data_IF_258439754092
#
_entry.id   IF_258439754092
#
_cell.length_a   1.000
_cell.length_b   1.000
_cell.length_c   1.000
_cell.angle_alpha   90.00
_cell.angle_beta   90.00
_cell.angle_gamma   90.00
#
_symmetry.space_group_name_H-M   'P 1'
#
loop_
_entity.id
_entity.type
_entity.pdbx_description
1 polymer ?
#
# COMPACT_ATOMS: atom_id res chain seq x y z
N UNK A 1 4.44 24.11 -19.59
CA UNK A 1 4.48 23.36 -18.27
C UNK A 1 3.44 22.46 -18.94
N UNK A 2 4.04 21.03 -17.90
CA UNK A 2 2.83 19.87 -18.23
C UNK A 2 1.74 20.13 -17.88
N UNK A 3 0.91 19.69 -17.92
CA UNK A 3 -1.04 19.41 -17.20
C UNK A 3 -1.15 18.70 -16.87
N UNK A 4 -1.64 17.89 -15.94
CA UNK A 4 -1.91 16.97 -15.57
C UNK A 4 -3.63 16.69 -15.07
N UNK A 5 -4.28 15.99 -14.80
CA UNK A 5 -5.67 16.07 -14.33
C UNK A 5 -5.47 14.29 -13.78
N UNK A 6 -5.56 14.33 -12.45
CA UNK A 6 -5.57 13.43 -11.88
C UNK A 6 -6.91 13.57 -10.80
N UNK A 7 -8.09 12.44 -11.16
CA UNK A 7 -8.99 11.75 -10.62
C UNK A 7 -9.18 10.61 -9.80
N UNK A 8 -9.66 10.73 -8.54
CA UNK A 8 -9.52 9.62 -7.64
C UNK A 8 -10.72 9.29 -6.69
N UNK A 9 -11.44 8.13 -6.71
CA UNK A 9 -12.06 7.79 -5.76
C UNK A 9 -12.15 6.43 -5.36
N UNK A 10 -12.31 6.72 -4.02
CA UNK A 10 -12.40 5.43 -2.70
C UNK A 10 -13.83 5.34 -2.20
N UNK A 11 -14.12 3.98 -1.88
CA UNK A 11 -14.78 3.47 -1.28
C UNK A 11 -14.22 2.54 -0.03
N UNK A 12 -14.89 2.70 1.55
CA UNK A 12 -14.44 1.56 2.70
C UNK A 12 -15.51 1.78 2.96
N UNK A 13 -15.43 0.02 3.29
CA UNK A 13 -16.84 -0.42 4.15
C UNK A 13 -16.27 -1.23 5.09
N UNK A 14 -16.52 -0.92 6.29
CA UNK A 14 -15.90 -1.83 7.79
C UNK A 14 -16.77 -2.00 8.46
N UNK A 15 -17.21 -3.07 8.66
CA UNK A 15 -17.50 -3.90 9.98
C UNK A 15 -17.37 -4.23 11.09
N UNK A 16 -17.33 -3.96 12.12
CA UNK A 16 -16.61 -3.97 13.87
C UNK A 16 -17.71 -4.59 14.35
N UNK A 17 -17.25 -5.78 15.41
CA UNK A 17 -17.68 -6.17 16.47
C UNK A 17 -17.39 -6.50 17.47
N UNK A 18 -17.25 -6.25 18.68
CA UNK A 18 -16.99 -6.39 19.82
C UNK A 18 -17.62 -7.47 20.90
N UNK A 19 -16.92 -8.33 21.32
CA UNK A 19 -17.20 -9.47 22.43
C UNK A 19 -16.47 -9.28 23.44
N UNK A 20 -16.72 -10.37 24.33
CA UNK A 20 -16.22 -10.17 26.20
C UNK A 20 -14.06 -10.23 26.09
N UNK A 21 -13.91 -10.93 25.06
CA UNK A 21 -12.39 -11.27 25.36
C UNK A 21 -12.13 -11.13 23.70
N UNK A 22 -13.09 -10.87 22.61
CA UNK A 22 -12.64 -10.72 21.37
C UNK A 22 -12.93 -9.59 20.49
N UNK A 23 -12.45 -8.70 19.52
CA UNK A 23 -12.69 -8.23 18.49
C UNK A 23 -11.99 -8.36 17.41
N UNK A 24 -13.12 -8.41 16.59
CA UNK A 24 -13.58 -9.26 14.98
C UNK A 24 -13.60 -7.31 14.19
N UNK A 25 -12.75 -6.97 13.29
CA UNK A 25 -12.91 -6.34 12.09
C UNK A 25 -12.84 -6.76 11.16
N UNK A 26 -13.47 -6.41 10.00
CA UNK A 26 -14.00 -6.84 8.26
C UNK A 26 -14.06 -5.92 8.05
N UNK A 27 -14.02 -5.92 6.37
CA UNK A 27 -13.76 -4.70 5.34
C UNK A 27 -13.25 -4.83 4.02
N UNK A 28 -13.94 -4.24 3.54
CA UNK A 28 -13.14 -3.97 2.04
C UNK A 28 -13.64 -2.52 1.27
N UNK A 29 -12.63 -2.61 1.03
CA UNK A 29 -12.34 -1.15 -0.02
C UNK A 29 -11.92 -0.83 -1.62
N UNK A 30 -12.58 -0.05 -1.99
CA UNK A 30 -12.30 -0.10 -3.55
C UNK A 30 -11.74 1.42 -4.05
N UNK A 31 -10.41 1.64 -4.78
CA UNK A 31 -9.97 2.85 -5.19
C UNK A 31 -10.44 2.44 -6.65
N UNK A 32 -10.30 4.07 -7.34
CA UNK A 32 -9.96 4.28 -8.93
C UNK A 32 -9.26 5.46 -8.71
N UNK A 33 -8.21 5.52 -9.62
CA UNK A 33 -7.53 6.59 -9.80
C UNK A 33 -7.59 6.70 -11.66
N UNK A 34 -7.82 7.89 -12.10
CA UNK A 34 -7.31 8.18 -13.50
C UNK A 34 -6.81 9.52 -13.75
N UNK A 35 -5.93 9.36 -14.45
CA UNK A 35 -4.78 10.45 -14.89
C UNK A 35 -4.54 10.50 -16.62
N UNK A 36 -5.10 11.89 -16.51
CA UNK A 36 -4.63 12.33 -18.25
C UNK A 36 -4.01 13.73 -18.36
N UNK A 37 -2.79 13.43 -19.48
CA UNK A 37 -2.04 14.58 -19.58
C UNK A 37 -3.03 15.44 -20.26
N UNK A 38 -2.85 16.55 -20.39
CA UNK A 38 -3.54 17.35 -21.09
C UNK A 38 -2.46 18.01 -22.79
N UNK A 39 -3.05 17.61 -23.74
CA UNK A 39 -2.40 18.09 -25.07
C UNK A 39 -2.10 19.37 -25.38
N UNK A 40 -1.55 20.09 -26.07
CA UNK A 40 -1.28 21.31 -26.23
C UNK A 40 0.14 21.74 -25.13
N UNK A 41 0.37 21.00 -24.30
CA UNK A 41 1.72 21.57 -23.74
C UNK A 41 3.14 22.00 -24.41
N UNK A 42 3.17 21.11 -25.75
CA UNK A 42 4.28 21.01 -26.42
C UNK A 42 5.74 19.88 -26.07
N UNK A 43 5.32 19.52 -25.23
CA UNK A 43 6.12 18.33 -24.21
C UNK A 43 5.17 16.99 -24.27
N UNK A 44 6.22 15.58 -24.93
CA UNK A 44 5.52 14.59 -24.19
C UNK A 44 5.79 14.40 -23.07
N UNK A 45 4.04 13.80 -22.52
CA UNK A 45 4.48 13.76 -21.04
C UNK A 45 5.24 12.16 -20.49
N UNK A 46 5.83 12.18 -19.83
CA UNK A 46 7.25 11.31 -19.20
C UNK A 46 6.33 9.88 -18.63
N UNK A 47 4.99 10.20 -18.18
CA UNK A 47 4.22 9.24 -17.87
C UNK A 47 2.93 8.91 -18.60
N UNK A 48 2.47 8.29 -19.80
CA UNK A 48 1.71 8.30 -20.12
C UNK A 48 0.13 8.43 -19.66
N UNK A 49 -0.89 7.91 -20.24
CA UNK A 49 -2.30 8.17 -19.50
C UNK A 49 -2.66 7.08 -19.09
N UNK A 50 -2.95 7.17 -17.66
CA UNK A 50 -3.72 5.61 -17.16
C UNK A 50 -5.16 5.92 -16.43
N UNK A 51 -5.53 4.62 -15.90
CA UNK A 51 -6.76 4.07 -14.99
C UNK A 51 -6.26 3.13 -14.18
N UNK A 52 -6.19 3.21 -12.96
CA UNK A 52 -5.75 2.32 -11.50
C UNK A 52 -7.06 1.82 -11.07
N UNK A 53 -7.71 0.49 -10.76
CA UNK A 53 -8.55 0.18 -10.17
C UNK A 53 -7.97 -0.51 -9.02
N UNK A 54 -7.90 -0.53 -7.48
CA UNK A 54 -7.34 -1.84 -6.64
C UNK A 54 -8.96 -2.13 -5.77
N UNK A 55 -8.97 -3.37 -5.78
CA UNK A 55 -10.29 -3.63 -4.72
C UNK A 55 -9.20 -4.64 -3.76
N UNK A 56 -9.39 -4.49 -2.46
CA UNK A 56 -9.32 -5.29 -1.07
C UNK A 56 -10.18 -5.55 -0.32
N UNK A 57 -10.21 -6.90 0.18
CA UNK A 57 -10.73 -7.16 1.48
C UNK A 57 -9.60 -7.37 2.46
N UNK A 58 -10.22 -7.72 4.08
CA UNK A 58 -9.53 -7.52 4.90
C UNK A 58 -10.06 -8.00 5.97
N UNK A 59 -9.64 -8.65 7.20
CA UNK A 59 -10.36 -9.52 8.37
C UNK A 59 -9.11 -9.16 9.65
N UNK A 60 -9.50 -8.68 10.72
CA UNK A 60 -8.48 -8.67 11.83
C UNK A 60 -9.50 -9.09 13.19
N UNK A 61 -8.50 -10.05 13.97
CA UNK A 61 -8.93 -11.02 15.07
C UNK A 61 -8.29 -10.34 16.12
N UNK A 62 -8.48 -9.50 17.52
CA UNK A 62 -7.85 -9.04 18.47
C UNK A 62 -8.29 -9.84 19.63
N UNK A 63 -7.85 -10.65 20.25
CA UNK A 63 -8.15 -11.50 21.35
C UNK A 63 -7.54 -11.03 22.91
N UNK A 64 -8.37 -10.53 24.02
CA UNK A 64 -7.27 -10.02 25.07
C UNK A 64 -7.24 -10.94 26.17
N UNK A 65 -6.45 -10.87 26.86
CA UNK A 65 -5.60 -12.09 27.88
C UNK A 65 -5.86 -11.22 28.51
N UNK A 66 -6.14 -11.71 30.10
CA UNK A 66 -5.78 -11.26 31.77
C UNK A 66 -4.82 -10.39 31.74
N UNK A 67 -3.56 -10.48 31.38
CA UNK A 67 -2.23 -10.31 31.09
C UNK A 67 -1.49 -9.58 30.00
N UNK A 68 -2.61 -9.62 28.72
CA UNK A 68 -1.71 -9.15 27.32
C UNK A 68 -3.19 -9.11 26.62
N UNK A 69 -2.32 -9.70 25.26
CA UNK A 69 -3.50 -9.01 23.95
C UNK A 69 -2.46 -10.26 23.00
N UNK A 70 -3.44 -10.79 21.74
CA UNK A 70 -2.72 -10.84 20.93
C UNK A 70 -3.98 -10.44 19.48
N UNK A 71 -3.16 -9.84 18.55
CA UNK A 71 -3.77 -9.45 17.43
C UNK A 71 -3.49 -10.37 15.90
N UNK A 72 -4.34 -10.87 14.98
CA UNK A 72 -3.85 -11.23 13.53
C UNK A 72 -5.06 -10.26 12.57
N UNK A 73 -4.15 -10.39 11.54
CA UNK A 73 -4.55 -9.61 10.65
C UNK A 73 -4.60 -9.97 8.93
N UNK A 74 -5.14 -9.95 8.20
CA UNK A 74 -5.35 -10.91 6.62
C UNK A 74 -6.02 -10.10 5.93
N UNK A 75 -5.16 -9.34 5.06
CA UNK A 75 -5.67 -9.04 3.93
C UNK A 75 -5.24 -9.12 2.47
N UNK A 76 -6.65 -9.51 1.68
CA UNK A 76 -6.54 -10.04 0.16
C UNK A 76 -6.49 -8.14 -0.37
N UNK A 77 -5.56 -8.39 -1.60
CA UNK A 77 -5.73 -7.19 -2.54
C UNK A 77 -5.40 -7.34 -3.98
N UNK A 78 -6.26 -6.81 -4.92
CA UNK A 78 -5.75 -6.83 -6.45
C UNK A 78 -5.80 -5.73 -6.88
N UNK A 79 -4.67 -5.44 -7.26
CA UNK A 79 -4.51 -3.96 -7.93
C UNK A 79 -4.80 -4.45 -9.97
N UNK A 80 -5.35 -3.41 -11.03
CA UNK A 80 -5.03 -3.83 -12.35
C UNK A 80 -5.10 -1.99 -12.69
N UNK A 81 -3.59 -1.94 -13.58
CA UNK A 81 -3.44 -0.66 -13.85
C UNK A 81 -3.30 -1.12 -15.34
N UNK A 82 -3.57 0.12 -16.00
CA UNK A 82 -3.62 0.35 -17.20
C UNK A 82 -3.41 1.51 -17.97
N UNK A 83 -2.09 1.55 -18.80
CA UNK A 83 -1.89 3.02 -19.23
C UNK A 83 -1.58 2.64 -21.22
N UNK A 84 -1.81 3.81 -21.06
CA UNK A 84 -1.80 4.12 -23.23
C UNK A 84 -1.09 5.49 -23.07
N UNK A 85 -0.41 6.06 -23.65
CA UNK A 85 0.02 6.93 -24.35
C UNK A 85 1.16 7.23 -25.81
N UNK A 86 1.76 8.00 -26.16
CA UNK A 86 2.69 8.19 -27.02
C UNK A 86 3.92 8.67 -26.71
N UNK A 87 5.06 7.67 -27.50
CA UNK A 87 6.28 8.00 -27.22
C UNK A 87 7.05 9.94 -27.76
N UNK A 88 7.98 10.17 -27.61
CA UNK A 88 8.32 11.71 -28.82
C UNK A 88 7.86 10.94 -29.74
N UNK A 89 8.55 10.15 -30.37
CA UNK A 89 8.66 9.28 -32.08
C UNK A 89 7.28 8.97 -32.98
N UNK A 90 6.31 9.29 -31.81
CA UNK A 90 4.88 8.81 -31.97
C UNK A 90 4.25 7.69 -32.03
N UNK A 91 5.43 7.05 -31.62
CA UNK A 91 5.14 5.29 -31.39
C UNK A 91 3.97 5.03 -30.44
N UNK A 92 3.03 4.39 -30.55
CA UNK A 92 2.38 3.81 -28.93
C UNK A 92 2.57 2.85 -28.04
N UNK A 93 2.92 3.59 -26.79
CA UNK A 93 3.21 2.50 -25.83
C UNK A 93 2.23 2.23 -24.32
N UNK A 94 2.41 1.38 -23.56
CA UNK A 94 1.62 1.23 -22.76
C UNK A 94 1.10 -0.33 -22.64
N UNK A 95 0.21 -0.69 -21.83
CA UNK A 95 -0.26 -1.99 -21.25
C UNK A 95 -1.03 -1.83 -20.44
N UNK A 96 -1.53 -3.36 -19.92
CA UNK A 96 -2.19 -3.95 -18.69
C UNK A 96 -1.37 -4.49 -17.82
N UNK A 97 -1.27 -4.23 -16.56
CA UNK A 97 -0.89 -5.08 -15.53
C UNK A 97 -1.61 -5.67 -14.51
N UNK A 98 -1.80 -6.30 -13.81
CA UNK A 98 -2.25 -6.98 -12.52
C UNK A 98 -1.85 -7.20 -12.10
N UNK A 99 -1.85 -7.37 -10.15
CA UNK A 99 -1.27 -7.71 -9.31
C UNK A 99 -2.19 -7.92 -8.48
N UNK A 100 -1.94 -9.17 -7.68
CA UNK A 100 -2.58 -9.93 -6.79
C UNK A 100 -1.68 -10.46 -5.40
N UNK A 101 -2.12 -9.98 -4.71
CA UNK A 101 -0.64 -9.97 -2.89
C UNK A 101 -2.01 -10.07 -1.89
N UNK A 102 -1.01 -10.62 -0.78
CA UNK A 102 -1.33 -10.77 0.01
C UNK A 102 -0.56 -9.95 1.26
N UNK A 103 -1.05 -9.84 2.23
CA UNK A 103 -0.60 -9.03 3.37
C UNK A 103 -1.18 -9.57 4.55
N UNK A 104 -0.24 -10.06 6.05
CA UNK A 104 -0.80 -10.53 6.88
C UNK A 104 0.18 -10.16 7.73
N UNK A 105 -0.25 -9.91 9.11
CA UNK A 105 0.22 -9.76 10.28
C UNK A 105 -0.47 -9.82 11.67
N UNK A 106 0.65 -10.46 12.69
CA UNK A 106 0.75 -11.09 14.03
C UNK A 106 1.25 -10.60 14.67
N UNK A 107 0.73 -9.90 15.79
CA UNK A 107 1.29 -9.11 16.82
C UNK A 107 0.30 -9.82 18.22
N UNK A 108 1.91 -9.33 19.31
CA UNK A 108 0.83 -9.21 20.64
C UNK A 108 1.87 -8.92 21.88
N UNK A 109 1.35 -8.84 22.83
CA UNK A 109 1.90 -7.94 23.79
C UNK A 109 1.47 -8.80 25.50
N UNK A 110 2.44 -8.82 26.01
CA UNK A 110 2.44 -9.32 27.47
C UNK A 110 2.48 -8.69 28.59
N UNK A 111 2.42 -8.54 29.56
CA UNK A 111 3.02 -8.04 31.13
C UNK A 111 3.68 -9.59 31.74
N UNK A 112 4.60 -9.13 31.59
CA UNK A 112 5.64 -10.41 32.41
C UNK A 112 5.77 -10.22 33.79
N UNK A 113 5.71 -9.26 34.01
CA UNK A 113 5.42 -8.92 35.64
C UNK A 113 4.90 -7.32 36.19
N UNK A 114 5.18 -6.92 37.39
CA UNK A 114 4.96 -5.00 37.11
C UNK A 114 5.73 -4.59 36.66
N UNK A 115 5.36 -3.52 36.24
CA UNK A 115 6.47 -2.54 34.52
C UNK A 115 6.89 -3.28 33.65
N UNK A 116 7.31 -4.42 33.80
CA UNK A 116 7.82 -4.72 32.63
C UNK A 116 6.43 -5.63 31.46
N UNK A 117 6.77 -4.90 30.22
CA UNK A 117 5.92 -5.73 29.38
C UNK A 117 6.07 -5.77 27.94
N UNK A 118 6.00 -7.01 27.61
CA UNK A 118 7.02 -7.30 26.53
C UNK A 118 5.74 -7.28 25.04
N UNK A 119 6.40 -6.67 23.91
CA UNK A 119 5.57 -6.10 23.11
C UNK A 119 6.37 -7.28 21.52
N UNK A 120 5.55 -7.73 20.29
CA UNK A 120 5.75 -8.21 19.24
C UNK A 120 5.10 -8.12 17.74
N UNK A 121 5.72 -8.20 16.95
CA UNK A 121 4.56 -7.26 16.02
C UNK A 121 6.07 -8.60 14.78
N UNK A 122 4.67 -9.18 13.81
CA UNK A 122 5.68 -9.68 13.01
C UNK A 122 4.48 -9.36 11.48
N UNK A 123 5.10 -8.74 10.21
CA UNK A 123 4.11 -8.33 8.96
C UNK A 123 4.85 -8.76 7.84
N UNK A 124 3.97 -8.94 6.96
CA UNK A 124 4.84 -9.06 5.56
C UNK A 124 3.32 -7.63 4.93
N UNK A 125 4.04 -6.91 4.10
CA UNK A 125 3.83 -6.26 3.69
C UNK A 125 3.88 -5.75 1.61
N UNK A 126 3.12 -5.24 1.09
CA UNK A 126 3.31 -5.53 -0.36
C UNK A 126 3.41 -4.07 -1.10
N UNK A 127 4.05 -3.40 -2.33
CA UNK A 127 3.39 -2.85 -2.92
C UNK A 127 3.93 -3.22 -4.32
N UNK A 128 2.75 -2.51 -4.85
CA UNK A 128 3.06 -2.77 -6.77
C UNK A 128 3.39 -1.44 -7.02
N UNK A 129 4.08 -2.24 -8.51
CA UNK A 129 5.00 -0.90 -9.00
C UNK A 129 3.77 0.34 -9.35
N UNK A 130 4.60 1.22 -9.26
CA UNK A 130 3.46 2.55 -10.01
C UNK A 130 3.60 2.90 -11.51
N UNK A 131 2.71 3.33 -11.68
CA UNK A 131 2.61 3.72 -13.27
C UNK A 131 4.30 3.98 -13.97
N UNK A 132 4.67 4.93 -13.29
CA UNK A 132 6.21 5.81 -13.30
C UNK A 132 7.08 4.24 -13.60
N UNK A 133 7.03 3.77 -12.77
CA UNK A 133 8.28 2.63 -12.92
C UNK A 133 7.87 1.85 -13.62
N UNK A 134 6.48 1.00 -14.20
CA UNK A 134 6.03 0.72 -15.22
C UNK A 134 6.52 1.02 -16.43
N UNK A 135 6.29 2.45 -17.02
CA UNK A 135 5.61 2.84 -18.01
C UNK A 135 6.66 3.94 -18.26
N UNK A 136 6.87 4.79 -17.53
CA UNK A 136 7.78 6.00 -17.78
C UNK A 136 8.90 5.84 -18.97
N UNK A 137 8.84 6.83 -19.67
CA UNK A 137 9.23 6.92 -21.04
C UNK A 137 9.56 8.15 -21.69
N UNK A 138 10.77 8.91 -21.30
CA UNK A 138 10.83 10.30 -22.12
C UNK A 138 11.98 10.83 -20.73
N UNK A 139 12.57 12.34 -20.99
CA UNK A 139 13.24 13.27 -20.19
C UNK A 139 12.33 13.86 -19.11
N UNK A 140 12.87 13.67 -18.14
CA UNK A 140 12.34 14.25 -16.93
C UNK A 140 12.94 15.80 -17.00
N UNK A 141 11.95 16.49 -16.73
CA UNK A 141 12.11 18.17 -17.15
C UNK A 141 12.98 18.72 -15.64
N UNK A 142 12.80 17.75 -14.71
CA UNK A 142 13.64 18.44 -13.39
C UNK A 142 15.34 17.86 -13.81
N UNK A 143 15.59 17.01 -14.11
CA UNK A 143 16.97 16.44 -14.20
C UNK A 143 17.64 16.36 -15.56
N UNK A 144 16.61 16.30 -16.57
CA UNK A 144 17.66 16.25 -17.91
C UNK A 144 17.85 15.24 -18.26
N UNK A 145 17.04 13.90 -17.38
CA UNK A 145 17.28 12.57 -17.56
C UNK A 145 16.69 11.38 -18.21
N UNK A 146 17.14 11.02 -19.14
CA UNK A 146 16.06 10.15 -20.12
C UNK A 146 15.67 8.75 -19.14
N UNK A 147 14.36 8.53 -18.80
CA UNK A 147 13.93 7.69 -17.75
C UNK A 147 13.25 6.77 -18.82
N UNK A 148 13.49 5.14 -18.58
CA UNK A 148 12.36 4.00 -18.96
C UNK A 148 11.97 3.62 -18.12
N UNK A 149 10.75 3.02 -17.86
CA UNK A 149 10.19 2.03 -17.14
C UNK A 149 10.29 0.68 -17.40
N UNK A 150 9.98 -0.04 -16.74
CA UNK A 150 10.39 -1.59 -16.72
C UNK A 150 8.82 -2.04 -16.49
N UNK A 151 7.84 -2.68 -17.42
CA UNK A 151 7.11 -3.14 -17.40
C UNK A 151 6.57 -4.60 -17.01
N UNK A 152 7.86 -5.42 -16.95
CA UNK A 152 7.87 -6.75 -16.14
C UNK A 152 8.37 -6.40 -14.77
N UNK A 153 8.29 -5.53 -14.18
CA UNK A 153 8.48 -5.64 -12.77
C UNK A 153 7.22 -6.70 -11.95
N UNK A 154 7.84 -6.52 -10.61
CA UNK A 154 6.83 -7.37 -10.31
C UNK A 154 6.58 -6.97 -8.78
N UNK A 155 5.55 -7.05 -8.15
CA UNK A 155 5.54 -6.37 -6.58
C UNK A 155 6.59 -6.97 -5.96
N UNK A 156 6.65 -5.89 -4.83
CA UNK A 156 7.96 -5.42 -4.00
C UNK A 156 6.93 -6.62 -2.63
N UNK A 157 7.89 -7.27 -1.54
CA UNK A 157 7.40 -7.66 -0.44
C UNK A 157 8.75 -7.38 0.24
N UNK A 158 7.73 -6.80 1.79
CA UNK A 158 8.48 -6.56 3.09
C UNK A 158 8.67 -7.01 3.72
N UNK A 159 9.11 -7.90 4.97
CA UNK A 159 8.88 -8.45 5.98
C UNK A 159 9.41 -7.96 7.21
N UNK A 160 8.36 -7.41 8.09
CA UNK A 160 8.96 -6.85 8.94
C UNK A 160 8.65 -7.20 10.84
N UNK A 161 9.84 -7.31 11.53
CA UNK A 161 9.58 -7.92 13.12
C UNK A 161 9.73 -7.01 13.70
N UNK A 162 9.37 -6.52 14.47
CA UNK A 162 9.06 -5.64 15.77
C UNK A 162 9.59 -6.17 17.16
N UNK A 163 10.28 -5.92 18.28
CA UNK A 163 9.72 -6.16 19.22
C UNK A 163 10.45 -5.80 20.43
N UNK A 164 9.89 -4.86 21.10
CA UNK A 164 10.21 -4.30 22.12
C UNK A 164 9.74 -4.64 24.06
N UNK A 165 10.84 -4.73 24.56
CA UNK A 165 10.67 -4.79 25.84
C UNK A 165 10.50 -3.15 26.86
N UNK A 166 9.42 -2.82 27.17
CA UNK A 166 9.68 -1.49 28.33
C UNK A 166 9.32 -1.94 29.54
N UNK A 167 9.89 -0.96 30.75
CA UNK A 167 9.58 -1.36 31.47
C UNK A 167 9.52 0.18 32.13
N UNK A 168 8.22 0.45 33.07
CA UNK A 168 7.65 1.39 33.56
C UNK A 168 6.86 1.11 34.75
N UNK A 169 7.26 1.76 35.79
CA UNK A 169 6.16 2.05 37.23
C UNK A 169 5.59 2.86 37.37
N UNK A 170 4.81 3.65 36.28
CA UNK A 170 4.25 4.79 36.17
C UNK A 170 5.18 5.87 36.39
N UNK A 171 6.32 6.36 37.05
CA UNK A 171 6.85 7.44 36.62
C UNK A 171 8.28 7.14 35.93
N UNK A 172 8.61 6.49 35.47
CA UNK A 172 9.72 6.07 34.92
C UNK A 172 9.50 5.22 33.45
N UNK A 173 9.58 5.32 32.37
CA UNK A 173 9.83 4.44 31.07
C UNK A 173 11.04 4.73 30.73
N UNK A 174 11.35 3.31 30.08
CA UNK A 174 12.10 3.20 29.29
C UNK A 174 11.71 2.49 28.09
N UNK A 175 12.46 2.34 26.59
CA UNK A 175 11.87 1.85 25.40
C UNK A 175 13.18 1.22 25.00
#
# INVERSE_FOLDING_TARGET
>A
AVSLYLNSFQHLLRWKRDYRSWQVEAGGQVIFIENHSRAGTGFVPVIPNYTETQAGIYGIGKYHLARGGVEAGLRLDMQETRASGYDWTGSPYGGTRKFNNVSYSLGGHYQLSKGWRLTSNFGLAWRAPHVYELYSNGNELGSGMFVRGDSAMHSERSYKWISSLRYGDGMFSVC
#
